data_IF_455951642299
#
_entry.id   IF_455951642299
#
_cell.length_a   1.000
_cell.length_b   1.000
_cell.length_c   1.000
_cell.angle_alpha   90.00
_cell.angle_beta   90.00
_cell.angle_gamma   90.00
#
_symmetry.space_group_name_H-M   'P 1'
#
loop_
_entity.id
_entity.type
_entity.pdbx_description
1 polymer ?
#
# COMPACT_ATOMS: atom_id res chain seq x y z
N UNK A 1 10.47 2.89 -13.37
CA UNK A 1 9.61 2.98 -14.98
C UNK A 1 10.15 2.12 -15.56
N UNK A 2 11.01 1.66 -16.22
CA UNK A 2 11.90 0.63 -16.77
C UNK A 2 11.36 -0.67 -16.12
N UNK A 3 11.94 -0.86 -15.07
CA UNK A 3 11.86 -1.46 -14.02
C UNK A 3 10.09 -2.78 -13.87
N UNK A 4 9.35 -1.35 -13.98
CA UNK A 4 7.55 -1.42 -14.02
C UNK A 4 7.02 -1.85 -15.65
N UNK A 5 7.60 -1.21 -16.42
CA UNK A 5 6.72 -0.95 -17.78
C UNK A 5 7.47 -1.43 -18.69
N UNK A 6 9.05 -2.33 -18.84
CA UNK A 6 9.89 -2.77 -19.44
C UNK A 6 9.98 -1.93 -20.27
N UNK A 7 9.74 -0.45 -20.43
CA UNK A 7 10.30 0.15 -21.56
C UNK A 7 10.75 1.64 -21.32
N UNK A 8 11.97 2.10 -21.87
CA UNK A 8 12.75 3.25 -21.40
C UNK A 8 11.33 4.31 -21.54
N UNK A 9 11.47 5.17 -20.77
CA UNK A 9 10.77 6.36 -20.88
C UNK A 9 11.26 7.77 -22.28
N UNK A 10 10.16 7.86 -23.24
CA UNK A 10 11.00 8.57 -24.28
C UNK A 10 11.44 9.88 -23.68
N UNK A 11 10.36 10.56 -23.05
CA UNK A 11 10.82 12.05 -22.50
C UNK A 11 10.13 11.98 -21.07
N UNK A 12 10.72 12.82 -20.25
CA UNK A 12 10.59 13.14 -18.83
C UNK A 12 9.71 14.23 -18.69
N UNK A 13 8.27 14.49 -18.70
CA UNK A 13 7.39 15.07 -18.24
C UNK A 13 8.18 16.22 -17.11
N UNK A 14 8.22 17.60 -17.16
CA UNK A 14 8.54 18.46 -16.18
C UNK A 14 7.22 19.13 -15.49
N UNK A 15 7.33 19.20 -14.33
CA UNK A 15 6.32 20.08 -13.27
C UNK A 15 6.27 21.15 -13.86
N UNK A 16 5.01 21.79 -14.45
CA UNK A 16 4.37 23.12 -14.62
C UNK A 16 5.25 24.56 -13.14
N UNK A 17 5.61 25.50 -13.56
CA UNK A 17 5.98 26.55 -12.91
C UNK A 17 5.19 26.72 -12.26
N UNK A 18 3.60 26.36 -12.10
CA UNK A 18 2.48 27.26 -11.57
C UNK A 18 1.92 27.08 -10.94
N UNK A 19 2.47 25.37 -10.25
CA UNK A 19 1.53 24.76 -9.05
C UNK A 19 1.50 25.59 -7.88
N UNK A 20 -0.01 25.37 -8.10
CA UNK A 20 -0.55 25.96 -6.43
C UNK A 20 -0.42 24.88 -5.35
N UNK A 21 0.32 24.97 -4.42
CA UNK A 21 0.80 24.24 -3.37
C UNK A 21 -0.46 24.82 -1.79
N UNK A 22 -1.46 23.64 -1.90
CA UNK A 22 -2.59 23.97 -1.41
C UNK A 22 -2.20 23.73 -0.09
N UNK A 23 -2.93 24.48 1.02
CA UNK A 23 -2.74 24.27 2.47
C UNK A 23 -3.26 23.16 2.65
N UNK A 24 -3.15 21.95 3.62
CA UNK A 24 -3.89 21.05 4.48
C UNK A 24 -4.70 21.79 5.08
N UNK A 25 -6.00 21.51 4.94
CA UNK A 25 -7.50 21.85 5.55
C UNK A 25 -7.92 21.18 6.60
N UNK A 26 -7.80 19.71 6.68
CA UNK A 26 -8.18 18.97 7.34
C UNK A 26 -6.72 18.78 8.81
N UNK A 27 -7.02 18.44 9.69
CA UNK A 27 -6.53 18.21 11.15
C UNK A 27 -6.06 17.01 10.83
N UNK A 28 -4.73 16.30 11.51
CA UNK A 28 -4.12 15.36 11.58
C UNK A 28 -5.51 13.98 12.34
N UNK A 29 -5.77 14.58 13.10
CA UNK A 29 -6.71 13.88 13.26
C UNK A 29 -7.95 12.95 12.52
N UNK A 30 -8.42 13.83 11.92
CA UNK A 30 -9.21 13.88 11.10
C UNK A 30 -8.46 12.87 9.70
N UNK A 31 -6.89 13.02 9.51
CA UNK A 31 -6.35 12.03 8.24
C UNK A 31 -6.46 10.61 9.13
N UNK A 32 -6.08 10.72 10.46
CA UNK A 32 -6.31 9.76 11.30
C UNK A 32 -7.60 8.76 11.11
N UNK A 33 -8.43 9.57 11.44
CA UNK A 33 -9.48 8.86 11.57
C UNK A 33 -10.05 7.96 10.27
N UNK A 34 -9.86 8.81 9.29
CA UNK A 34 -10.24 8.52 7.83
C UNK A 34 -9.28 7.30 7.32
N UNK A 35 -8.16 7.25 7.71
CA UNK A 35 -6.93 6.27 7.86
C UNK A 35 -7.61 5.20 8.06
N UNK A 36 -7.98 4.88 9.31
CA UNK A 36 -8.30 3.86 10.06
C UNK A 36 -9.84 2.95 9.31
N UNK A 37 -10.44 4.06 9.07
CA UNK A 37 -11.66 3.31 8.39
C UNK A 37 -11.63 2.98 6.91
N UNK A 38 -10.91 3.48 5.98
CA UNK A 38 -10.52 3.55 4.47
C UNK A 38 -9.13 2.19 4.24
N UNK A 39 -8.09 2.79 5.03
CA UNK A 39 -6.76 1.81 5.02
C UNK A 39 -7.25 0.21 4.71
N UNK A 40 -6.66 -0.57 3.73
CA UNK A 40 -7.52 -1.45 3.14
C UNK A 40 -6.43 -2.70 3.79
N UNK A 41 -4.96 -2.59 4.33
CA UNK A 41 -4.30 -3.32 5.40
C UNK A 41 -5.09 -3.33 7.11
N UNK A 42 -5.87 -2.69 7.35
CA UNK A 42 -6.70 -2.35 8.67
C UNK A 42 -7.93 -3.37 8.01
N UNK A 43 -8.79 -2.55 6.66
CA UNK A 43 -9.86 -3.47 6.92
C UNK A 43 -9.52 -5.10 6.62
N UNK A 44 -8.17 -5.74 5.82
CA UNK A 44 -7.86 -6.86 5.76
C UNK A 44 -7.90 -7.75 7.19
N UNK A 45 -7.20 -6.81 8.07
CA UNK A 45 -7.36 -7.70 9.61
C UNK A 45 -8.52 -7.45 10.20
N UNK A 46 -9.35 -6.81 9.64
CA UNK A 46 -10.50 -6.97 10.35
C UNK A 46 -10.99 -8.04 9.71
N UNK A 47 -11.26 -8.53 8.62
CA UNK A 47 -11.43 -9.76 7.78
C UNK A 47 -10.80 -10.83 8.42
N UNK A 48 -9.27 -10.59 8.65
CA UNK A 48 -8.80 -11.86 9.09
C UNK A 48 -9.40 -12.01 10.83
N UNK A 49 -9.47 -11.25 11.38
CA UNK A 49 -10.19 -11.74 12.61
C UNK A 49 -11.90 -12.02 12.36
N UNK A 50 -12.35 -11.74 11.59
CA UNK A 50 -13.54 -12.31 11.10
C UNK A 50 -13.63 -13.70 10.94
N UNK A 51 -12.41 -14.16 10.30
CA UNK A 51 -12.39 -15.60 9.43
C UNK A 51 -11.85 -16.40 10.95
N UNK A 52 -11.03 -16.00 11.99
CA UNK A 52 -10.38 -16.46 12.92
C UNK A 52 -11.54 -16.85 13.90
N UNK A 53 -12.79 -15.94 14.08
CA UNK A 53 -13.90 -16.03 14.81
C UNK A 53 -14.55 -17.18 14.17
N UNK A 54 -15.00 -17.16 12.82
CA UNK A 54 -15.06 -18.60 12.29
C UNK A 54 -14.93 -19.53 12.38
N UNK A 55 -13.59 -19.77 12.71
CA UNK A 55 -12.39 -21.12 12.34
C UNK A 55 -12.96 -21.97 14.16
N UNK A 56 -13.49 -20.91 15.23
CA UNK A 56 -13.62 -21.35 16.17
C UNK A 56 -15.03 -22.25 16.20
N UNK A 57 -16.10 -21.63 15.20
CA UNK A 57 -16.87 -22.38 15.18
C UNK A 57 -17.02 -24.09 14.32
N UNK A 58 -15.90 -23.35 13.39
CA UNK A 58 -15.72 -24.98 12.81
C UNK A 58 -14.44 -26.18 13.70
N UNK A 59 -14.00 -25.17 14.76
CA UNK A 59 -13.13 -26.20 15.71
C UNK A 59 -14.14 -27.26 16.65
N UNK A 60 -15.28 -26.46 16.73
CA UNK A 60 -16.29 -26.66 17.73
C UNK A 60 -17.42 -27.83 16.81
N UNK A 61 -17.60 -27.54 15.66
CA UNK A 61 -18.16 -28.33 15.12
C UNK A 61 -17.74 -29.82 14.87
N UNK A 62 -16.22 -30.12 15.17
CA UNK A 62 -15.50 -31.82 14.97
C UNK A 62 -16.48 -32.60 15.98
N UNK A 63 -17.36 -31.55 17.04
CA UNK A 63 -18.05 -32.25 18.16
C UNK A 63 -19.16 -32.90 17.34
N UNK A 64 -20.12 -32.82 16.04
CA UNK A 64 -21.16 -32.52 15.54
C UNK A 64 -20.59 -34.20 14.76
N UNK A 65 -22.18 -35.17 14.22
CA UNK A 65 -21.90 -36.14 13.64
C UNK A 65 -22.17 -35.72 12.65
N UNK A 66 -21.04 -36.00 11.54
CA UNK A 66 -20.82 -36.10 9.85
C UNK A 66 -21.60 -37.20 8.85
N UNK A 67 -21.90 -37.05 7.80
CA UNK A 67 -23.17 -37.81 6.84
C UNK A 67 -22.88 -37.56 5.66
N UNK A 68 -21.99 -38.71 5.25
CA UNK A 68 -21.12 -38.86 4.49
C UNK A 68 -22.15 -39.42 3.10
N UNK A 69 -22.10 -39.42 1.73
CA UNK A 69 -22.20 -40.06 0.67
C UNK A 69 -20.83 -40.54 0.14
N UNK A 70 -20.76 -41.89 -0.44
CA UNK A 70 -20.14 -42.09 -0.86
C UNK A 70 -20.72 -43.26 -1.87
N UNK A 71 -19.34 -42.99 -2.61
CA UNK A 71 -19.54 -44.03 -3.93
C UNK A 71 -18.19 -43.99 -4.31
N UNK A 72 -18.05 -45.93 -4.68
CA UNK A 72 -16.56 -46.11 -4.88
C UNK A 72 -16.57 -47.54 -5.94
N UNK A 73 -16.07 -47.10 -7.42
CA UNK A 73 -16.31 -48.63 -7.91
C UNK A 73 -14.49 -48.68 -8.40
N UNK A 74 -14.43 -50.12 -8.15
CA UNK A 74 -12.81 -50.68 -8.27
C UNK A 74 -13.47 -51.82 -9.59
N UNK A 75 -11.88 -51.67 -10.03
CA UNK A 75 -11.58 -52.68 -11.25
C UNK A 75 -10.57 -53.54 -10.64
N UNK A 76 -10.26 -54.60 -10.50
CA UNK A 76 -9.26 -55.52 -10.41
C UNK A 76 -8.81 -56.95 -11.19
N UNK A 77 -8.25 -56.62 -12.30
CA UNK A 77 -7.84 -57.76 -13.17
C UNK A 77 -5.96 -58.12 -12.12
N UNK A 78 -5.76 -59.81 -12.06
CA UNK A 78 -5.65 -60.73 -12.24
C UNK A 78 -4.90 -62.00 -12.32
N UNK A 79 -3.83 -61.97 -13.65
CA UNK A 79 -3.44 -62.50 -14.73
C UNK A 79 -3.40 -63.96 -13.99
N UNK A 80 -2.88 -64.31 -13.03
CA UNK A 80 -2.97 -65.77 -12.18
C UNK A 80 -3.64 -65.48 -10.45
N UNK A 81 -4.14 -65.97 -9.85
CA UNK A 81 -4.63 -66.24 -8.45
C UNK A 81 -3.92 -67.47 -8.10
N UNK A 82 -3.89 -67.84 -6.80
CA UNK A 82 -3.33 -68.88 -6.07
C UNK A 82 -3.71 -70.20 -6.48
N UNK A 83 -4.98 -70.30 -7.51
CA UNK A 83 -6.00 -71.37 -7.77
C UNK A 83 -5.51 -71.83 -9.48
N UNK A 84 -4.72 -70.78 -9.80
CA UNK A 84 -4.44 -71.40 -11.09
C UNK A 84 -4.71 -70.37 -12.18
N UNK A 85 -6.02 -69.66 -11.98
CA UNK A 85 -7.12 -69.30 -12.81
C UNK A 85 -6.66 -67.64 -12.51
N UNK A 86 -6.74 -67.01 -13.91
CA UNK A 86 -7.10 -65.39 -13.95
C UNK A 86 -8.53 -64.98 -13.53
N UNK A 87 -8.55 -64.02 -13.25
CA UNK A 87 -9.53 -63.19 -12.57
C UNK A 87 -10.38 -61.73 -12.57
N UNK A 88 -11.07 -61.07 -12.99
CA UNK A 88 -11.61 -60.08 -13.91
C UNK A 88 -12.90 -60.02 -12.39
N UNK A 89 -12.66 -58.72 -11.68
CA UNK A 89 -13.70 -58.33 -10.52
C UNK A 89 -13.62 -56.84 -10.87
N UNK A 90 -15.09 -56.59 -11.15
CA UNK A 90 -15.93 -55.65 -11.28
C UNK A 90 -16.71 -55.15 -9.91
N UNK A 91 -15.85 -54.25 -8.70
CA UNK A 91 -16.74 -53.70 -7.54
C UNK A 91 -17.20 -52.36 -7.65
N UNK A 92 -18.69 -52.12 -7.33
CA UNK A 92 -19.47 -50.78 -7.27
C UNK A 92 -20.05 -50.63 -6.25
N UNK A 93 -19.67 -50.18 -5.15
CA UNK A 93 -20.49 -49.71 -3.74
C UNK A 93 -21.05 -48.33 -3.92
N UNK A 94 -22.28 -48.37 -3.38
CA UNK A 94 -22.71 -46.84 -3.04
C UNK A 94 -23.23 -47.11 -1.69
N UNK A 95 -23.38 -46.13 -0.84
CA UNK A 95 -23.77 -46.05 0.60
C UNK A 95 -23.77 -44.48 1.27
N UNK A 96 -24.38 -44.76 2.43
CA UNK A 96 -24.03 -43.00 3.32
C UNK A 96 -23.52 -43.90 4.72
N UNK A 97 -22.75 -43.16 4.75
CA UNK A 97 -21.54 -43.01 6.07
C UNK A 97 -22.21 -42.16 7.08
N UNK A 98 -22.82 -42.55 8.99
CA UNK A 98 -22.71 -42.02 9.81
C UNK A 98 -21.73 -41.50 10.31
N UNK A 99 -20.93 -40.52 10.78
CA UNK A 99 -19.59 -40.81 11.83
C UNK A 99 -20.38 -40.00 12.97
N UNK A 100 -20.45 -40.42 14.19
CA UNK A 100 -20.77 -39.69 15.23
C UNK A 100 -19.24 -39.79 16.29
N UNK A 101 -18.53 -38.53 16.20
CA UNK A 101 -17.85 -38.82 17.90
C UNK A 101 -17.99 -38.77 18.75
N UNK A 102 -18.09 -40.13 19.29
CA UNK A 102 -18.25 -39.90 20.58
C UNK A 102 -17.27 -39.13 22.04
N UNK A 103 -16.22 -39.78 22.06
CA UNK A 103 -14.80 -39.27 22.89
C UNK A 103 -13.87 -39.66 21.75
N UNK A 104 -12.94 -38.45 21.98
CA UNK A 104 -11.56 -38.23 21.21
C UNK A 104 -10.35 -37.79 22.17
N UNK A 105 -10.54 -38.03 23.21
CA UNK A 105 -9.17 -37.95 24.26
C UNK A 105 -9.04 -36.16 24.77
N UNK A 106 -10.34 -35.58 24.11
CA UNK A 106 -10.09 -33.96 24.90
C UNK A 106 -9.38 -33.35 23.55
N UNK A 107 -9.53 -33.97 22.09
CA UNK A 107 -8.59 -33.53 21.47
C UNK A 107 -9.07 -32.07 20.31
N UNK A 108 -10.67 -32.08 20.54
CA UNK A 108 -11.31 -31.59 19.69
C UNK A 108 -11.50 -30.36 20.45
N UNK A 109 -11.72 -30.21 22.17
CA UNK A 109 -11.51 -29.23 22.72
C UNK A 109 -10.23 -28.47 23.04
N UNK A 110 -9.33 -29.23 22.72
CA UNK A 110 -8.02 -28.49 22.21
C UNK A 110 -7.80 -27.85 21.04
N UNK A 111 -8.12 -28.12 19.93
CA UNK A 111 -8.15 -27.43 18.61
C UNK A 111 -9.41 -26.23 18.87
N UNK A 112 -10.65 -26.50 19.53
CA UNK A 112 -11.12 -25.24 19.95
C UNK A 112 -10.80 -24.56 20.38
N UNK A 113 -9.60 -24.31 21.80
CA UNK A 113 -8.62 -23.59 22.64
C UNK A 113 -7.63 -23.09 21.60
N UNK A 114 -7.08 -23.98 20.66
CA UNK A 114 -6.29 -22.94 20.19
C UNK A 114 -6.85 -21.56 19.16
N UNK A 115 -7.98 -22.52 18.22
CA UNK A 115 -8.75 -21.28 17.24
C UNK A 115 -8.90 -20.52 18.35
N UNK A 116 -9.39 -19.97 19.64
CA UNK A 116 -9.73 -19.16 20.75
C UNK A 116 -8.50 -18.13 20.62
N UNK A 117 -7.15 -19.06 20.78
CA UNK A 117 -5.56 -18.25 20.94
C UNK A 117 -5.35 -17.84 19.44
N UNK A 118 -5.65 -18.08 18.25
CA UNK A 118 -5.50 -17.73 17.05
C UNK A 118 -6.94 -16.32 16.95
N UNK A 119 -7.51 -16.83 16.93
CA UNK A 119 -8.42 -15.07 17.44
C UNK A 119 -7.77 -13.81 18.67
N UNK A 120 -7.58 -14.75 19.30
CA UNK A 120 -6.70 -13.71 20.28
C UNK A 120 -5.67 -12.93 19.31
N UNK A 121 -4.71 -13.68 18.70
CA UNK A 121 -2.93 -13.37 17.78
C UNK A 121 -3.55 -12.45 16.98
N UNK A 122 -4.73 -13.00 16.06
CA UNK A 122 -5.52 -11.65 15.03
C UNK A 122 -5.96 -10.26 15.70
N UNK A 123 -6.67 -10.69 16.68
CA UNK A 123 -7.30 -9.20 17.30
C UNK A 123 -5.85 -8.48 17.65
N UNK A 124 -4.78 -8.83 18.46
CA UNK A 124 -3.24 -7.90 18.48
C UNK A 124 -2.43 -7.55 17.37
N UNK A 125 -2.70 -8.22 16.26
CA UNK A 125 -2.33 -7.83 15.20
C UNK A 125 -2.82 -6.68 14.50
N UNK A 126 -4.52 -6.76 14.65
CA UNK A 126 -5.31 -5.77 14.09
C UNK A 126 -4.99 -4.48 14.87
N UNK A 127 -4.67 -4.34 16.25
CA UNK A 127 -4.69 -3.75 17.06
C UNK A 127 -2.97 -3.09 16.68
N UNK A 128 -2.21 -3.62 16.48
CA UNK A 128 -0.52 -3.24 15.75
C UNK A 128 -0.96 -2.36 14.57
N UNK A 129 -1.70 -3.26 13.55
CA UNK A 129 -1.74 -2.58 12.20
C UNK A 129 -2.42 -0.89 12.55
N UNK A 130 -3.47 -1.15 13.56
CA UNK A 130 -4.30 0.25 13.53
C UNK A 130 -3.35 1.05 14.00
N UNK A 131 -2.02 0.87 14.63
CA UNK A 131 -1.16 1.83 15.43
C UNK A 131 -0.32 2.23 14.46
N UNK A 132 0.17 1.25 13.55
CA UNK A 132 1.48 1.60 12.14
C UNK A 132 0.88 2.47 11.09
N UNK A 133 -0.77 2.27 11.08
CA UNK A 133 -1.41 2.75 10.02
C UNK A 133 -1.29 4.48 10.49
N UNK A 134 -2.05 4.73 12.07
CA UNK A 134 -1.87 6.15 12.79
C UNK A 134 -0.74 6.64 12.42
N UNK A 135 0.67 5.73 12.71
CA UNK A 135 2.19 6.56 12.78
C UNK A 135 2.18 6.86 11.74
N UNK A 136 2.63 5.98 10.80
CA UNK A 136 2.63 6.12 9.21
C UNK A 136 1.96 7.44 8.75
N UNK A 137 0.17 7.72 8.92
CA UNK A 137 -0.65 8.64 8.30
C UNK A 137 0.04 10.10 9.07
N UNK A 138 0.33 9.74 10.06
CA UNK A 138 1.21 11.23 11.17
C UNK A 138 2.39 11.29 10.50
N UNK A 139 2.69 10.67 10.01
CA UNK A 139 4.75 10.71 9.43
C UNK A 139 3.93 11.45 8.14
N UNK A 140 3.76 11.06 7.32
CA UNK A 140 3.15 11.62 5.50
C UNK A 140 2.67 12.63 5.93
N UNK A 141 2.02 12.50 6.82
CA UNK A 141 0.88 14.33 7.05
C UNK A 141 2.24 15.93 7.21
N UNK A 142 2.95 15.03 8.49
CA UNK A 142 4.01 15.86 8.71
C UNK A 142 4.97 16.36 7.82
N UNK A 143 5.51 15.51 6.71
CA UNK A 143 6.17 15.24 5.87
C UNK A 143 5.52 16.43 4.42
N UNK A 144 4.17 16.03 4.64
CA UNK A 144 3.81 16.88 3.77
C UNK A 144 3.53 18.30 4.31
N UNK A 145 3.25 19.12 5.64
CA UNK A 145 3.30 20.15 5.61
C UNK A 145 4.98 21.02 5.72
N UNK A 146 5.77 20.25 5.96
CA UNK A 146 6.89 20.74 6.34
C UNK A 146 7.33 21.18 4.60
N UNK A 147 6.92 20.00 3.55
CA UNK A 147 7.17 20.14 2.44
C UNK A 147 6.71 21.56 1.87
N UNK A 148 5.38 21.80 1.94
CA UNK A 148 4.16 23.34 2.07
C UNK A 148 5.42 24.51 2.59
N UNK A 149 5.70 24.58 3.90
CA UNK A 149 6.44 25.56 4.33
C UNK A 149 8.13 25.68 3.84
N UNK A 150 8.38 24.47 3.24
CA UNK A 150 9.66 24.44 2.61
C UNK A 150 9.55 24.90 0.43
N UNK A 151 8.52 24.91 -0.02
CA UNK A 151 8.06 25.21 -1.02
C UNK A 151 8.08 26.51 -1.13
N UNK A 152 7.50 27.53 -0.25
CA UNK A 152 7.02 28.90 0.24
C UNK A 152 8.27 29.83 0.51
N UNK A 153 9.03 28.93 1.03
CA UNK A 153 10.40 29.56 1.61
C UNK A 153 11.32 29.50 0.34
N UNK A 154 11.33 28.58 -0.76
CA UNK A 154 12.08 28.39 -1.95
C UNK A 154 11.83 29.38 -2.77
N UNK A 155 9.98 29.81 -3.08
CA UNK A 155 9.44 30.43 -3.33
C UNK A 155 9.71 31.99 -3.59
N UNK A 156 10.15 32.06 -2.12
CA UNK A 156 10.87 33.64 -1.56
C UNK A 156 11.91 33.66 -2.11
N UNK A 157 13.15 32.92 -1.72
CA UNK A 157 14.27 32.71 -2.17
C UNK A 157 15.06 33.08 -3.82
N UNK A 158 13.80 32.13 -4.42
CA UNK A 158 13.76 32.57 -5.84
C UNK A 158 13.48 33.66 -6.33
N UNK A 159 12.77 34.98 -6.05
CA UNK A 159 12.81 35.69 -5.98
C UNK A 159 13.80 36.94 -5.19
N UNK A 160 13.90 36.78 -4.45
CA UNK A 160 15.47 37.34 -3.58
C UNK A 160 16.39 37.17 -4.44
N UNK A 161 16.67 35.78 -5.50
CA UNK A 161 18.53 35.88 -5.88
C UNK A 161 17.79 36.33 -7.61
N UNK A 162 16.61 36.35 -7.86
CA UNK A 162 16.00 36.98 -9.18
C UNK A 162 16.64 38.65 -9.15
N UNK A 163 15.78 39.14 -8.16
CA UNK A 163 16.70 40.58 -7.61
C UNK A 163 17.70 40.61 -7.89
N UNK A 164 18.42 39.80 -7.10
CA UNK A 164 20.28 40.30 -6.79
C UNK A 164 20.97 39.90 -7.79
N UNK A 165 20.37 38.96 -9.24
CA UNK A 165 20.81 38.97 -10.33
C UNK A 165 20.86 40.13 -11.04
N UNK A 166 19.51 40.41 -11.16
CA UNK A 166 19.16 42.22 -11.93
C UNK A 166 20.04 43.19 -11.04
N UNK A 167 19.99 43.41 -9.99
CA UNK A 167 20.58 44.72 -9.02
C UNK A 167 22.38 44.06 -10.12
N UNK A 168 22.94 43.32 -9.28
CA UNK A 168 24.77 42.75 -10.13
C UNK A 168 24.67 42.86 -11.15
N UNK A 169 23.84 42.29 -12.01
CA UNK A 169 24.12 43.09 -13.68
C UNK A 169 23.91 44.59 -13.88
N UNK A 170 22.92 45.16 -12.95
CA UNK A 170 23.04 46.82 -13.02
C UNK A 170 24.12 47.23 -12.80
N UNK A 171 24.70 46.72 -11.63
CA UNK A 171 26.34 47.12 -11.42
C UNK A 171 27.42 46.64 -12.15
N UNK A 172 26.97 45.65 -13.18
CA UNK A 172 28.18 45.47 -14.14
C UNK A 172 28.44 46.75 -15.08
N UNK A 173 27.21 47.22 -15.63
CA UNK A 173 26.76 47.59 -16.77
C UNK A 173 27.36 49.37 -16.00
N UNK A 174 27.69 49.68 -14.93
CA UNK A 174 27.76 50.64 -14.24
C UNK A 174 29.14 50.97 -14.06
N UNK A 175 29.81 49.75 -14.24
CA UNK A 175 31.22 49.53 -13.69
C UNK A 175 31.40 48.98 -12.40
N UNK A 176 31.07 48.61 -11.23
CA UNK A 176 30.99 49.07 -10.23
C UNK A 176 30.85 47.23 -9.38
N UNK A 177 30.34 46.65 -10.83
CA UNK A 177 30.59 45.41 -10.24
C UNK A 177 31.41 44.26 -11.38
N UNK A 178 31.60 43.28 -11.34
CA UNK A 178 32.25 42.14 -12.25
C UNK A 178 31.48 41.60 -13.00
N UNK A 179 32.07 40.98 -13.84
CA UNK A 179 31.59 40.21 -14.56
C UNK A 179 31.95 38.53 -14.08
N UNK A 180 32.41 38.11 -12.67
CA UNK A 180 32.45 37.28 -11.78
C UNK A 180 31.22 37.14 -11.08
N UNK A 181 31.47 38.61 -10.68
CA UNK A 181 29.98 38.45 -10.02
C UNK A 181 28.83 38.23 -10.25
N UNK A 182 28.27 38.38 -12.19
CA UNK A 182 27.21 38.18 -12.57
C UNK A 182 27.10 36.94 -12.57
N UNK A 183 28.12 36.05 -13.07
CA UNK A 183 28.48 34.94 -13.30
C UNK A 183 27.81 34.50 -11.65
N UNK A 184 28.34 34.45 -10.80
CA UNK A 184 27.78 34.19 -9.38
C UNK A 184 26.40 34.63 -9.06
N UNK A 185 25.60 35.10 -9.27
CA UNK A 185 24.45 35.90 -8.72
C UNK A 185 23.52 34.57 -10.15
N UNK A 186 23.93 34.60 -11.44
CA UNK A 186 23.55 33.51 -12.19
C UNK A 186 23.19 32.38 -12.34
N UNK A 187 24.73 31.81 -11.34
CA UNK A 187 24.65 30.20 -10.51
C UNK A 187 23.77 30.35 -9.77
N UNK A 188 23.81 30.87 -8.33
CA UNK A 188 22.65 31.27 -7.28
C UNK A 188 21.29 31.08 -7.44
N UNK A 189 20.86 31.73 -9.01
CA UNK A 189 19.50 31.84 -9.39
C UNK A 189 19.10 30.68 -9.59
N UNK A 190 19.97 29.72 -10.75
CA UNK A 190 19.75 28.36 -11.48
C UNK A 190 19.64 27.22 -9.95
N UNK A 191 20.15 27.48 -9.25
CA UNK A 191 20.33 26.93 -8.39
C UNK A 191 19.28 26.78 -7.64
N UNK A 192 18.68 27.40 -7.01
CA UNK A 192 17.39 28.21 -6.54
C UNK A 192 16.36 27.64 -7.08
N UNK A 193 16.21 27.93 -8.91
CA UNK A 193 15.33 27.27 -9.37
C UNK A 193 15.33 26.04 -9.05
N UNK A 194 16.68 25.15 -9.16
CA UNK A 194 16.34 23.75 -9.49
C UNK A 194 15.96 23.41 -7.58
N UNK A 195 15.67 23.75 -6.78
CA UNK A 195 15.70 23.46 -5.53
C UNK A 195 14.29 23.61 -4.89
N UNK A 196 13.85 24.86 -6.19
CA UNK A 196 12.21 24.77 -5.67
C UNK A 196 11.59 23.94 -6.73
N UNK A 197 12.08 23.25 -7.74
CA UNK A 197 11.62 22.05 -8.42
C UNK A 197 11.92 20.92 -8.07
N UNK A 198 12.54 20.55 -7.62
CA UNK A 198 12.79 19.27 -6.50
C UNK A 198 11.89 19.37 -5.05
N UNK A 199 11.78 20.65 -4.56
CA UNK A 199 10.99 20.85 -3.14
C UNK A 199 9.48 20.35 -4.09
N UNK A 200 8.64 20.97 -4.71
CA UNK A 200 7.33 20.58 -5.82
C UNK A 200 6.66 19.24 -5.99
N UNK A 201 8.52 18.35 -6.99
CA UNK A 201 7.88 16.88 -7.14
C UNK A 201 8.34 16.10 -5.56
N UNK A 202 8.82 16.61 -4.39
CA UNK A 202 8.39 15.79 -3.07
C UNK A 202 6.90 16.14 -2.80
N UNK A 203 6.84 17.47 -2.87
CA UNK A 203 5.37 17.95 -2.63
C UNK A 203 4.25 16.76 -3.35
N UNK A 204 4.37 16.60 -4.78
CA UNK A 204 3.39 16.11 -5.29
C UNK A 204 3.94 14.41 -4.69
N UNK A 205 5.10 13.53 -4.57
CA UNK A 205 4.81 12.97 -4.18
C UNK A 205 4.25 12.42 -2.16
N UNK A 206 4.60 13.91 -1.57
CA UNK A 206 3.76 13.68 -0.19
C UNK A 206 2.25 13.28 -0.18
N UNK A 207 1.69 13.91 -1.21
CA UNK A 207 0.42 14.22 -1.01
C UNK A 207 -0.18 12.83 -1.59
N UNK A 208 0.63 12.67 -2.24
CA UNK A 208 0.39 10.85 -3.00
C UNK A 208 -0.13 9.59 -1.89
N UNK A 209 1.56 10.01 -0.90
CA UNK A 209 1.99 9.46 0.09
C UNK A 209 1.03 9.64 1.42
N UNK A 210 0.45 10.38 1.76
CA UNK A 210 -0.87 10.28 2.56
C UNK A 210 -1.93 9.99 1.98
N UNK A 211 -2.21 10.28 0.95
CA UNK A 211 -3.95 9.59 0.44
C UNK A 211 -3.09 8.31 0.54
N UNK A 212 -2.59 7.87 0.00
CA UNK A 212 -2.33 6.27 0.20
C UNK A 212 -2.62 5.83 1.42
N UNK A 213 -1.65 6.55 2.55
CA UNK A 213 -1.87 5.81 3.76
C UNK A 213 -3.33 5.97 4.75
N UNK A 214 -3.95 6.97 3.75
CA UNK A 214 -5.48 6.98 4.48
C UNK A 214 -6.36 6.12 3.59
N UNK A 215 -5.74 5.27 2.65
CA UNK A 215 -6.74 4.55 1.60
C UNK A 215 -7.44 5.77 0.97
N UNK A 216 -7.20 6.70 0.74
CA UNK A 216 -8.16 7.57 -0.03
C UNK A 216 -7.53 7.77 -1.99
N UNK A 217 -6.43 7.13 -2.08
CA UNK A 217 -5.71 7.39 -3.27
C UNK A 217 -6.85 6.95 -4.27
N UNK A 218 -7.04 7.59 -5.25
CA UNK A 218 -7.72 7.66 -6.58
C UNK A 218 -7.28 7.19 -8.00
N UNK A 219 -7.57 6.87 -8.88
CA UNK A 219 -7.01 6.92 -10.43
C UNK A 219 -6.92 8.21 -10.92
N UNK A 220 -8.35 9.82 -10.50
CA UNK A 220 -8.56 10.87 -10.92
C UNK A 220 -7.03 12.02 -9.85
N UNK A 221 -6.74 11.12 -8.92
CA UNK A 221 -5.60 11.90 -7.99
C UNK A 221 -4.58 11.88 -8.70
N UNK A 222 -4.31 10.53 -9.77
CA UNK A 222 -2.56 10.71 -10.74
C UNK A 222 -2.96 11.22 -12.01
N UNK A 223 -4.23 11.66 -12.12
CA UNK A 223 -4.56 12.67 -13.60
C UNK A 223 -4.56 13.30 -13.20
N UNK A 224 -4.84 14.44 -11.75
CA UNK A 224 -5.01 15.32 -11.51
C UNK A 224 -3.60 16.26 -11.80
N UNK A 225 -2.33 15.01 -10.89
CA UNK A 225 -0.95 15.32 -10.98
C UNK A 225 -0.55 15.57 -12.17
N UNK A 226 -0.77 14.23 -12.91
CA UNK A 226 -0.75 14.17 -14.79
C UNK A 226 -1.02 15.35 -15.23
N UNK A 227 -2.09 16.37 -15.31
CA UNK A 227 -1.95 17.63 -15.71
C UNK A 227 -1.25 18.48 -15.31
N UNK A 228 -0.68 19.15 -13.68
CA UNK A 228 0.25 19.35 -13.45
C UNK A 228 1.61 19.08 -14.02
N UNK A 229 1.94 18.10 -14.66
CA UNK A 229 3.18 17.43 -15.55
C UNK A 229 2.98 18.33 -17.00
N UNK A 230 3.56 19.23 -17.21
CA UNK A 230 4.48 19.62 -19.19
C UNK A 230 4.74 18.12 -19.44
N UNK A 231 4.19 18.10 -20.49
CA UNK A 231 4.56 16.71 -21.20
C UNK A 231 4.97 18.23 -22.44
N UNK A 232 6.57 18.11 -23.13
CA UNK A 232 7.09 18.74 -24.26
C UNK A 232 6.21 17.72 -25.37
N UNK A 233 5.90 18.48 -26.38
CA UNK A 233 5.01 17.97 -27.21
C UNK A 233 6.45 18.53 -28.24
#
# INVERSE_FOLDING_TARGET
IQAITNQLPATLATVKSDIKVAQLRQTIEDWQQVALLNNLNVQMQQDNVAIAEREIVVAKAGHLPTLDAVASYSNSYANSSANGFGSDLNNGTIGIELNIPIYQGGAISSVARQAGFEKQKAQHELDLTMRETNLETQRHYFNLDSTIAQVRALEQALSSTQSQLESTTLGYEVGVRTSIDVLDAQQQLYSSKRDLLQARYNYLVNIIRLKFSAGLLSPMDLEEINNQLLVDS
#
